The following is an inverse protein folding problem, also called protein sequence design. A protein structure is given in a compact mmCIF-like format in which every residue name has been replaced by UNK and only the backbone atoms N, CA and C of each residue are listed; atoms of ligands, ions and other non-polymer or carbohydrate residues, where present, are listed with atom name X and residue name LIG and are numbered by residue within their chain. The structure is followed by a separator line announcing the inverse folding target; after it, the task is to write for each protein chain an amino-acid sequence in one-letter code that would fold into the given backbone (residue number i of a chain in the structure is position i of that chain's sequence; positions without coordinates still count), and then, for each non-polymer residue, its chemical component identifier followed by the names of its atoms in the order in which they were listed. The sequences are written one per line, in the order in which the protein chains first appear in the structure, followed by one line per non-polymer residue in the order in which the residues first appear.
data_IF_634769370698
#
_entry.id   IF_634769370698
#
_cell.length_a   1.000
_cell.length_b   1.000
_cell.length_c   1.000
_cell.angle_alpha   90.00
_cell.angle_beta   90.00
_cell.angle_gamma   90.00
#
_symmetry.space_group_name_H-M   'P 1'
#
loop_
_entity.id
_entity.type
_entity.pdbx_description
1 polymer ?
#
# COMPACT_ATOMS: atom_id res chain seq x y z
N UNK A 1 -14.26 -56.74 -41.15
CA UNK A 1 -14.75 -55.85 -40.35
C UNK A 1 -13.68 -56.10 -38.82
N UNK A 2 -12.99 -54.92 -38.83
CA UNK A 2 -12.28 -55.13 -37.56
C UNK A 2 -12.71 -53.56 -36.87
N UNK A 3 -12.78 -54.18 -35.10
CA UNK A 3 -13.70 -52.92 -34.50
C UNK A 3 -12.56 -51.91 -34.31
N UNK A 4 -12.09 -50.69 -33.25
CA UNK A 4 -11.28 -49.85 -33.04
C UNK A 4 -10.77 -50.54 -31.64
N UNK A 5 -9.34 -50.59 -32.04
CA UNK A 5 -8.91 -50.81 -30.66
C UNK A 5 -8.70 -49.41 -29.40
N UNK A 6 -9.45 -49.42 -28.50
CA UNK A 6 -9.20 -48.63 -27.44
C UNK A 6 -7.89 -48.24 -26.43
N UNK A 7 -7.43 -47.36 -26.83
CA UNK A 7 -6.81 -46.35 -26.04
C UNK A 7 -6.77 -46.35 -24.45
N UNK A 8 -6.40 -47.56 -23.43
CA UNK A 8 -6.08 -47.83 -22.45
C UNK A 8 -5.06 -46.11 -21.63
N UNK A 9 -5.87 -45.57 -20.96
CA UNK A 9 -4.79 -44.72 -20.61
C UNK A 9 -4.03 -45.07 -19.23
N UNK A 10 -2.55 -44.45 -19.36
CA UNK A 10 -1.40 -44.89 -18.28
C UNK A 10 -1.81 -43.88 -17.24
N UNK A 11 -2.26 -44.65 -15.98
CA UNK A 11 -1.91 -43.65 -14.83
C UNK A 11 -0.70 -43.93 -14.18
N UNK A 12 0.12 -43.76 -14.63
CA UNK A 12 1.52 -43.87 -13.84
C UNK A 12 1.43 -43.25 -12.09
N UNK A 13 1.45 -43.56 -11.16
CA UNK A 13 1.39 -43.32 -9.79
C UNK A 13 3.29 -42.95 -9.68
N UNK A 14 2.83 -41.83 -9.53
CA UNK A 14 3.80 -41.00 -9.56
C UNK A 14 4.98 -41.39 -8.65
N UNK A 15 6.59 -41.40 -8.45
CA UNK A 15 7.44 -42.08 -7.49
C UNK A 15 7.28 -41.43 -6.27
N UNK A 16 6.67 -42.22 -5.11
CA UNK A 16 6.70 -41.71 -3.74
C UNK A 16 8.34 -40.78 -3.44
N UNK A 17 9.30 -41.12 -4.03
CA UNK A 17 10.72 -40.72 -3.44
C UNK A 17 10.36 -38.88 -3.88
N UNK A 18 9.72 -38.14 -4.59
CA UNK A 18 9.69 -36.95 -5.30
C UNK A 18 8.57 -36.02 -4.16
N UNK A 19 7.47 -36.75 -3.50
CA UNK A 19 6.82 -36.81 -2.62
C UNK A 19 8.06 -36.31 -0.78
N UNK A 20 8.99 -37.60 -1.30
CA UNK A 20 9.73 -37.49 0.21
C UNK A 20 10.89 -36.16 -0.20
N UNK A 21 11.30 -35.90 -1.56
CA UNK A 21 11.92 -34.52 -1.80
C UNK A 21 11.39 -33.49 -1.50
N UNK A 22 10.08 -33.17 -2.17
CA UNK A 22 9.46 -32.18 -1.41
C UNK A 22 9.41 -31.73 -0.03
N UNK A 23 8.54 -32.41 0.77
CA UNK A 23 8.85 -32.60 1.93
C UNK A 23 10.07 -32.08 2.84
N UNK A 24 11.23 -32.85 2.23
CA UNK A 24 12.67 -32.77 2.78
C UNK A 24 12.84 -31.02 2.22
N UNK A 25 12.66 -30.70 1.26
CA UNK A 25 13.34 -29.35 0.78
C UNK A 25 12.23 -28.73 1.75
N UNK A 26 10.79 -28.96 1.95
CA UNK A 26 9.84 -27.47 2.50
C UNK A 26 10.76 -27.57 4.34
N UNK A 27 11.17 -29.08 4.94
CA UNK A 27 11.69 -28.89 5.85
C UNK A 27 13.05 -28.33 6.06
N UNK A 28 14.06 -28.11 4.97
CA UNK A 28 15.10 -27.50 5.22
C UNK A 28 15.17 -25.63 4.87
N UNK A 29 13.95 -25.49 4.23
CA UNK A 29 13.51 -23.81 4.14
C UNK A 29 13.02 -23.40 5.58
N UNK A 30 12.17 -24.55 6.23
CA UNK A 30 11.72 -23.78 7.40
C UNK A 30 12.87 -23.95 8.35
N UNK A 31 13.33 -24.59 8.52
CA UNK A 31 14.83 -24.66 9.04
C UNK A 31 15.91 -23.68 9.07
N UNK A 32 16.11 -22.87 8.08
CA UNK A 32 16.69 -21.74 8.22
C UNK A 32 15.97 -20.74 7.93
N UNK A 33 14.90 -20.78 7.86
CA UNK A 33 13.80 -19.58 8.23
C UNK A 33 14.13 -19.62 9.97
N UNK A 34 14.10 -20.50 10.69
CA UNK A 34 13.68 -20.65 12.14
C UNK A 34 15.37 -20.22 12.65
N UNK A 35 16.16 -20.53 12.08
CA UNK A 35 17.60 -19.87 12.17
C UNK A 35 18.08 -18.37 12.04
N UNK A 36 17.86 -18.15 11.10
CA UNK A 36 17.41 -16.71 11.10
C UNK A 36 16.35 -16.10 11.71
N UNK A 37 15.62 -16.26 12.09
CA UNK A 37 14.60 -15.77 13.39
C UNK A 37 14.76 -15.74 14.82
N UNK A 38 15.81 -16.98 14.76
CA UNK A 38 17.17 -17.03 15.65
C UNK A 38 17.94 -16.28 16.19
N UNK A 39 18.48 -15.66 15.28
CA UNK A 39 19.71 -15.16 15.10
C UNK A 39 19.39 -14.16 16.00
N UNK A 40 18.61 -12.72 15.91
CA UNK A 40 18.48 -11.77 16.29
C UNK A 40 18.12 -11.77 17.91
N UNK A 41 18.19 -13.38 18.88
CA UNK A 41 18.29 -14.03 19.83
C UNK A 41 19.32 -13.97 20.51
N UNK A 42 20.57 -14.20 19.62
CA UNK A 42 22.21 -14.69 19.96
C UNK A 42 22.77 -13.25 20.46
N UNK A 43 23.02 -13.72 21.76
CA UNK A 43 23.78 -12.39 22.85
C UNK A 43 25.54 -13.07 22.83
N UNK A 44 25.85 -12.29 22.35
CA UNK A 44 27.56 -12.77 22.42
C UNK A 44 28.67 -12.14 23.93
N UNK A 45 28.50 -13.12 24.91
CA UNK A 45 29.37 -12.64 25.82
C UNK A 45 30.84 -12.20 25.64
N UNK A 46 31.27 -11.43 27.05
CA UNK A 46 32.78 -10.72 27.01
C UNK A 46 33.52 -11.64 25.91
N UNK A 47 33.34 -12.93 26.73
CA UNK A 47 34.36 -14.20 26.21
C UNK A 47 34.04 -14.92 24.68
N UNK A 48 33.20 -13.79 23.59
CA UNK A 48 32.91 -14.50 22.14
C UNK A 48 32.47 -15.73 22.42
N UNK A 49 31.49 -16.03 23.24
CA UNK A 49 30.45 -17.17 23.19
C UNK A 49 29.12 -17.09 22.86
N UNK A 50 28.42 -17.33 21.89
CA UNK A 50 26.97 -17.17 21.33
C UNK A 50 26.43 -17.78 22.65
N UNK A 51 25.20 -17.20 23.19
CA UNK A 51 24.00 -17.56 23.99
C UNK A 51 23.08 -17.01 23.53
N UNK A 52 21.81 -18.03 23.29
CA UNK A 52 20.60 -17.75 23.21
C UNK A 52 19.96 -17.25 24.23
N UNK A 53 19.14 -15.85 24.11
CA UNK A 53 18.09 -15.11 25.40
C UNK A 53 16.90 -15.35 24.84
N UNK A 54 16.08 -16.02 25.03
CA UNK A 54 14.76 -16.79 24.57
C UNK A 54 13.52 -15.97 25.57
N UNK A 55 12.82 -14.94 25.37
CA UNK A 55 11.75 -14.30 26.32
C UNK A 55 10.89 -16.21 26.69
N UNK A 56 11.00 -15.66 28.38
CA UNK A 56 10.46 -17.04 29.28
C UNK A 56 8.85 -16.18 29.78
N UNK A 57 8.05 -17.04 28.71
CA UNK A 57 6.67 -16.75 29.44
C UNK A 57 6.79 -17.17 30.86
N UNK A 58 6.66 -16.02 32.04
CA UNK A 58 6.64 -16.75 33.37
C UNK A 58 4.56 -17.22 33.43
N UNK A 59 4.85 -18.57 33.99
CA UNK A 59 3.51 -18.92 34.60
C UNK A 59 3.93 -19.06 35.85
N UNK A 60 2.62 -18.50 36.37
CA UNK A 60 2.26 -17.62 37.70
C UNK A 60 2.94 -18.66 39.18
N UNK A 61 3.57 -18.47 39.99
CA UNK A 61 4.19 -19.24 41.15
C UNK A 61 3.54 -18.39 42.44
N UNK A 62 2.94 -19.14 43.59
CA UNK A 62 2.39 -18.33 44.49
C UNK A 62 3.42 -18.53 45.70
N UNK A 63 3.59 -17.41 46.55
CA UNK A 63 4.27 -16.71 47.83
C UNK A 63 5.08 -17.62 48.69
N UNK A 64 6.45 -17.46 48.80
CA UNK A 64 6.93 -17.83 50.42
C UNK A 64 8.02 -17.04 50.65
N UNK A 65 7.50 -16.15 51.45
CA UNK A 65 8.83 -15.53 52.68
C UNK A 65 10.27 -16.11 53.01
N UNK A 66 11.30 -14.54 52.78
CA UNK A 66 12.39 -14.98 53.36
C UNK A 66 13.23 -13.83 53.22
N UNK A 67 13.15 -12.35 54.49
CA UNK A 67 14.07 -11.57 54.44
C UNK A 67 15.44 -11.70 54.49
N UNK A 68 16.31 -10.80 53.81
CA UNK A 68 16.90 -9.85 54.07
C UNK A 68 17.22 -8.35 52.95
N UNK A 69 17.43 -7.43 53.30
CA UNK A 69 17.96 -6.23 52.51
C UNK A 69 19.08 -5.97 52.12
N UNK A 70 19.76 -6.09 50.88
CA UNK A 70 20.65 -5.81 49.97
C UNK A 70 20.55 -4.30 48.97
N UNK A 71 21.66 -3.51 49.29
CA UNK A 71 21.11 -2.27 48.65
C UNK A 71 20.52 -2.05 46.91
N UNK A 72 19.84 -1.09 46.97
CA UNK A 72 19.14 -0.80 45.49
C UNK A 72 20.39 -0.58 44.65
N UNK A 73 20.41 -0.61 43.35
CA UNK A 73 20.92 -0.23 41.79
C UNK A 73 19.73 0.67 41.51
N UNK A 74 19.67 1.48 41.37
CA UNK A 74 18.71 2.46 40.63
C UNK A 74 17.66 1.90 39.68
N UNK A 75 16.36 2.12 39.82
CA UNK A 75 15.74 2.05 39.10
C UNK A 75 15.66 2.59 37.44
N UNK A 76 16.58 1.58 36.71
CA UNK A 76 17.01 2.00 35.19
C UNK A 76 15.45 1.80 34.49
N UNK A 77 14.36 2.10 34.59
CA UNK A 77 12.79 2.10 33.74
C UNK A 77 13.39 2.42 32.33
N UNK A 78 13.61 1.43 31.81
CA UNK A 78 13.87 1.48 29.98
C UNK A 78 12.45 2.05 29.67
N UNK A 79 12.28 2.91 29.28
CA UNK A 79 10.94 2.94 28.38
C UNK A 79 11.34 2.62 27.25
N UNK A 80 10.78 2.19 26.42
CA UNK A 80 10.77 1.88 24.94
C UNK A 80 10.10 2.84 24.63
N UNK A 81 10.43 4.18 24.40
CA UNK A 81 9.92 5.07 23.43
C UNK A 81 9.36 4.30 22.43
N UNK A 82 8.07 3.77 22.47
CA UNK A 82 7.55 3.28 20.83
C UNK A 82 8.00 5.06 20.40
N UNK A 83 8.46 4.70 19.03
CA UNK A 83 8.78 5.76 18.27
C UNK A 83 7.65 6.71 17.72
N UNK A 84 7.48 8.07 18.59
CA UNK A 84 6.84 8.60 18.09
C UNK A 84 6.38 8.99 16.59
N UNK A 85 4.97 8.61 16.94
CA UNK A 85 4.12 8.54 15.44
C UNK A 85 4.19 9.70 14.64
N UNK A 86 5.28 10.15 14.01
CA UNK A 86 5.33 11.51 13.46
C UNK A 86 3.91 11.55 12.73
N UNK A 87 3.09 13.27 13.26
CA UNK A 87 2.01 13.65 12.17
C UNK A 87 2.01 14.30 11.15
N UNK A 88 2.08 13.87 10.39
CA UNK A 88 2.02 14.39 8.82
C UNK A 88 1.11 15.50 8.57
N UNK A 89 1.58 16.42 8.26
CA UNK A 89 1.09 17.77 8.27
C UNK A 89 1.56 18.35 6.74
N UNK A 90 0.84 17.95 5.26
CA UNK A 90 1.17 17.76 3.74
C UNK A 90 0.73 19.00 3.46
N UNK A 91 1.51 19.29 2.43
CA UNK A 91 0.68 19.83 1.41
C UNK A 91 1.16 19.30 -0.33
N UNK A 92 0.30 19.22 -1.14
CA UNK A 92 0.54 18.53 -2.08
C UNK A 92 1.30 19.91 -2.85
N UNK A 93 2.84 18.87 -3.63
CA UNK A 93 3.16 19.33 -4.76
C UNK A 93 2.54 19.66 -6.42
N UNK A 94 2.74 21.06 -7.01
CA UNK A 94 2.15 20.81 -8.35
C UNK A 94 2.72 19.40 -8.96
N UNK A 95 1.79 19.47 -9.79
CA UNK A 95 1.58 17.90 -10.81
C UNK A 95 2.84 18.58 -11.94
N UNK A 96 4.16 17.90 -12.14
CA UNK A 96 4.80 17.72 -12.90
C UNK A 96 6.19 17.65 -12.68
N UNK A 97 7.36 17.45 -13.47
CA UNK A 97 8.58 17.61 -13.27
C UNK A 97 9.26 18.60 -12.23
N UNK A 98 9.75 18.20 -11.16
CA UNK A 98 10.54 19.70 -10.58
C UNK A 98 11.58 19.56 -11.04
N UNK A 99 12.28 20.96 -11.22
CA UNK A 99 13.66 20.98 -11.22
C UNK A 99 14.56 22.12 -10.34
N UNK A 100 13.58 22.71 -9.43
CA UNK A 100 14.09 23.18 -8.24
C UNK A 100 13.30 22.79 -6.90
N UNK A 101 13.77 21.63 -6.07
CA UNK A 101 13.41 21.67 -4.73
C UNK A 101 12.93 23.02 -3.88
N UNK A 102 14.10 23.77 -3.53
CA UNK A 102 14.20 25.00 -2.92
C UNK A 102 13.01 25.63 -3.24
N UNK A 103 12.60 26.05 -4.13
CA UNK A 103 11.73 26.90 -5.00
C UNK A 103 10.82 26.66 -4.74
N UNK A 104 10.14 25.40 -5.14
CA UNK A 104 9.09 24.87 -5.05
C UNK A 104 8.62 24.45 -3.46
N UNK A 105 9.32 24.05 -2.09
CA UNK A 105 8.96 24.39 -1.19
C UNK A 105 8.86 25.25 -1.06
N UNK A 106 9.47 26.07 -0.76
CA UNK A 106 9.45 27.80 -0.25
C UNK A 106 8.25 28.61 -0.80
N UNK A 107 7.33 27.90 -2.04
CA UNK A 107 6.77 28.74 -2.62
C UNK A 107 5.33 27.73 -1.88
N UNK A 108 5.23 26.27 -1.53
CA UNK A 108 3.90 25.61 -1.31
C UNK A 108 4.49 25.75 0.48
N UNK A 109 4.74 25.75 1.01
CA UNK A 109 5.34 26.08 2.55
C UNK A 109 5.78 26.91 2.83
N UNK A 110 5.21 28.54 3.05
CA UNK A 110 5.92 29.36 3.89
C UNK A 110 5.95 29.49 4.88
N UNK A 111 7.50 29.63 5.61
CA UNK A 111 7.44 29.48 6.66
C UNK A 111 7.48 28.70 7.49
N UNK A 112 7.35 27.58 6.77
CA UNK A 112 7.36 26.14 7.10
C UNK A 112 6.06 25.75 8.31
N UNK A 113 5.21 26.07 7.11
CA UNK A 113 3.79 25.74 7.42
C UNK A 113 3.64 24.24 7.52
N UNK A 114 3.98 23.51 6.61
CA UNK A 114 4.18 21.85 6.39
C UNK A 114 5.60 21.53 6.86
N UNK A 115 5.44 20.12 7.23
CA UNK A 115 6.10 19.15 7.40
C UNK A 115 6.77 17.94 6.66
N UNK A 116 5.44 17.64 5.36
CA UNK A 116 5.17 16.77 4.33
C UNK A 116 5.00 17.21 3.04
N UNK A 117 5.61 16.98 2.23
CA UNK A 117 5.47 16.84 0.62
C UNK A 117 4.83 15.63 -0.03
N UNK A 118 3.67 16.07 -0.54
CA UNK A 118 3.08 15.12 -1.49
C UNK A 118 3.93 15.43 -3.11
N UNK A 119 4.89 14.60 -3.32
CA UNK A 119 5.01 14.53 -5.18
C UNK A 119 4.29 13.72 -5.80
N UNK A 120 3.50 14.28 -7.21
CA UNK A 120 2.63 13.24 -7.94
C UNK A 120 3.32 12.41 -8.62
N UNK A 121 3.88 10.92 -8.24
CA UNK A 121 5.13 10.44 -9.15
C UNK A 121 3.84 10.06 -10.51
N UNK A 122 2.82 9.40 -10.55
CA UNK A 122 2.26 9.18 -11.76
C UNK A 122 0.49 9.69 -11.53
N UNK A 123 0.66 10.45 -12.47
CA UNK A 123 -1.10 11.27 -12.40
C UNK A 123 -2.04 10.17 -13.18
N UNK A 124 -3.49 10.63 -12.81
CA UNK A 124 -4.55 10.06 -13.39
C UNK A 124 -4.09 10.54 -15.26
N UNK A 125 -3.74 10.96 -15.56
CA UNK A 125 -3.68 11.47 -17.20
C UNK A 125 -2.38 10.65 -17.65
N UNK A 126 -2.06 9.36 -16.96
CA UNK A 126 -1.22 8.09 -17.08
C UNK A 126 0.20 8.89 -17.22
N UNK A 127 0.70 10.04 -16.53
CA UNK A 127 1.86 10.75 -16.95
C UNK A 127 2.84 10.54 -15.36
N UNK A 128 3.93 9.73 -15.78
CA UNK A 128 4.82 9.34 -14.96
C UNK A 128 6.52 10.50 -15.09
N UNK A 129 6.53 11.08 -13.58
CA UNK A 129 7.41 11.98 -13.34
C UNK A 129 8.47 11.59 -12.72
N UNK A 130 8.79 10.91 -12.55
CA UNK A 130 9.83 9.73 -12.78
C UNK A 130 10.88 8.93 -13.76
N UNK A 131 11.96 8.81 -13.70
CA UNK A 131 12.54 7.58 -14.15
C UNK A 131 12.24 6.25 -14.12
N UNK A 132 11.05 5.88 -14.37
CA UNK A 132 10.43 4.61 -14.23
C UNK A 132 10.35 3.47 -15.07
N UNK A 133 11.74 2.21 -15.12
CA UNK A 133 11.06 1.24 -16.40
C UNK A 133 10.36 0.66 -16.50
N UNK A 134 9.24 0.48 -15.40
CA UNK A 134 8.26 -0.02 -15.37
C UNK A 134 7.02 0.59 -16.13
N UNK A 135 7.05 2.23 -16.56
CA UNK A 135 6.21 2.69 -16.87
C UNK A 135 6.44 2.59 -18.76
N UNK A 136 5.67 2.77 -19.22
CA UNK A 136 5.81 2.60 -20.54
C UNK A 136 6.45 4.04 -21.28
N UNK A 137 7.26 3.98 -21.81
CA UNK A 137 8.42 5.19 -22.59
C UNK A 137 7.22 6.38 -23.10
N UNK A 138 6.43 6.58 -23.30
CA UNK A 138 5.17 7.50 -24.02
C UNK A 138 4.41 8.21 -22.52
N UNK A 139 4.60 7.70 -21.43
CA UNK A 139 4.08 8.23 -20.18
C UNK A 139 5.10 8.93 -19.11
N UNK A 140 6.47 8.81 -19.52
CA UNK A 140 7.79 9.44 -18.48
C UNK A 140 7.94 10.79 -19.38
N UNK A 141 7.51 11.56 -17.98
CA UNK A 141 7.60 12.99 -18.16
C UNK A 141 8.75 13.43 -17.42
N UNK A 142 10.37 13.53 -17.66
CA UNK A 142 11.49 14.01 -16.72
C UNK A 142 12.05 14.98 -18.01
N UNK A 143 12.57 15.90 -17.13
CA UNK A 143 12.88 17.62 -18.15
C UNK A 143 14.62 17.19 -17.02
N UNK A 144 15.25 17.51 -17.80
CA UNK A 144 16.95 18.05 -17.44
C UNK A 144 16.80 18.82 -15.85
N UNK A 145 17.30 18.21 -14.95
CA UNK A 145 17.75 18.30 -13.59
C UNK A 145 15.51 18.07 -12.65
N UNK A 146 15.47 17.58 -13.27
CA UNK A 146 14.22 16.89 -12.16
C UNK A 146 14.29 15.94 -11.73
N UNK A 147 15.46 14.33 -11.80
CA UNK A 147 16.31 13.94 -10.88
C UNK A 147 17.24 14.24 -10.24
N UNK A 148 17.93 15.31 -10.17
CA UNK A 148 18.51 15.97 -8.89
C UNK A 148 17.70 16.97 -8.20
N UNK A 149 16.85 17.27 -8.24
CA UNK A 149 15.79 18.32 -7.58
C UNK A 149 14.76 17.04 -6.52
N UNK A 150 14.65 16.22 -6.93
CA UNK A 150 13.57 14.61 -7.12
C UNK A 150 14.77 14.19 -5.48
N UNK A 151 16.13 14.25 -5.83
CA UNK A 151 17.18 13.58 -4.61
C UNK A 151 17.26 14.41 -4.17
N UNK A 152 16.98 16.00 -4.00
CA UNK A 152 17.48 16.95 -3.30
C UNK A 152 15.77 17.23 -1.91
N UNK A 153 14.59 16.89 -2.62
CA UNK A 153 14.03 16.37 -1.69
C UNK A 153 13.92 15.28 -0.76
N UNK A 154 14.30 14.39 -1.39
CA UNK A 154 14.26 12.99 -0.34
C UNK A 154 15.94 13.10 0.37
N UNK A 155 16.79 14.00 0.24
CA UNK A 155 17.44 14.44 1.44
C UNK A 155 17.04 15.26 2.43
N UNK A 156 16.09 15.87 2.04
CA UNK A 156 15.47 16.67 3.18
C UNK A 156 14.88 16.22 4.48
N UNK A 157 15.95 16.28 4.98
CA UNK A 157 15.48 15.76 6.46
C UNK A 157 14.73 16.22 7.37
N UNK A 158 14.02 17.48 7.18
CA UNK A 158 13.45 18.13 7.44
C UNK A 158 11.72 18.12 7.12
N UNK A 159 11.67 17.21 5.98
CA UNK A 159 10.82 16.91 5.10
C UNK A 159 10.01 15.42 4.90
N UNK A 160 8.65 15.03 5.19
CA UNK A 160 8.27 13.80 4.92
C UNK A 160 7.66 13.57 3.80
N UNK A 161 8.58 13.04 3.03
CA UNK A 161 8.56 12.84 1.24
C UNK A 161 6.95 11.31 0.86
N UNK A 162 6.10 12.04 0.50
CA UNK A 162 4.85 10.92 0.03
C UNK A 162 5.32 11.08 -1.56
N UNK A 163 4.89 9.85 -1.98
CA UNK A 163 4.85 9.59 -3.24
C UNK A 163 3.43 8.85 -3.52
N UNK A 164 2.73 9.66 -4.13
CA UNK A 164 1.46 9.74 -4.82
C UNK A 164 1.09 8.83 -6.04
N UNK A 165 0.51 7.88 -6.21
CA UNK A 165 0.63 7.36 -7.27
C UNK A 165 -1.26 7.00 -7.60
N UNK A 166 -1.18 7.92 -8.88
CA UNK A 166 -2.86 7.71 -9.59
C UNK A 166 -3.07 6.16 -10.40
N UNK A 167 -3.74 5.35 -9.44
CA UNK A 167 -3.13 3.72 -9.70
C UNK A 167 -3.54 3.23 -11.29
N UNK A 168 -5.12 2.87 -10.98
CA UNK A 168 -6.10 2.64 -12.19
C UNK A 168 -6.34 2.90 -13.41
N UNK A 169 -6.43 4.15 -13.04
CA UNK A 169 -7.45 5.53 -14.09
C UNK A 169 -5.75 5.71 -14.75
N UNK A 170 -5.47 5.17 -15.90
CA UNK A 170 -4.26 5.18 -16.64
C UNK A 170 -4.53 5.27 -18.48
N UNK A 171 -4.68 6.24 -19.30
CA UNK A 171 -5.22 6.13 -20.22
C UNK A 171 -4.05 5.45 -21.07
N UNK A 172 -2.60 5.89 -20.76
CA UNK A 172 -1.43 5.75 -21.61
C UNK A 172 -1.09 4.16 -21.22
N UNK A 173 -1.19 3.79 -20.01
CA UNK A 173 -0.58 2.03 -19.87
C UNK A 173 -1.59 1.15 -20.38
N UNK A 174 -2.95 1.73 -20.00
CA UNK A 174 -4.05 1.09 -20.95
C UNK A 174 -4.04 0.84 -22.21
N UNK A 175 -3.68 1.86 -22.88
CA UNK A 175 -3.68 1.78 -24.30
C UNK A 175 -2.73 1.35 -24.82
N UNK A 176 -1.38 1.57 -24.37
CA UNK A 176 -0.32 0.54 -24.84
C UNK A 176 -0.01 -1.25 -24.16
N UNK A 177 -1.13 -1.75 -23.21
CA UNK A 177 -1.21 -3.19 -23.52
C UNK A 177 -2.36 -3.33 -22.80
N UNK A 178 -3.48 -3.29 -24.16
CA UNK A 178 -4.64 -3.22 -23.81
C UNK A 178 -5.18 -5.23 -23.11
N UNK A 179 -4.23 -5.85 -23.80
CA UNK A 179 -4.04 -7.34 -23.72
C UNK A 179 -4.11 -7.56 -21.90
N UNK A 180 -2.80 -7.22 -21.87
CA UNK A 180 -2.52 -7.31 -20.11
C UNK A 180 -2.68 -6.09 -19.23
N UNK A 181 -2.75 -5.33 -19.69
CA UNK A 181 -2.90 -4.32 -18.61
C UNK A 181 -4.46 -3.04 -18.77
N UNK A 182 -4.78 -3.32 -19.63
CA UNK A 182 -6.09 -2.03 -19.72
C UNK A 182 -7.37 -3.11 -19.68
N UNK A 183 -8.86 -2.47 -19.86
CA UNK A 183 -9.66 -2.43 -19.00
C UNK A 183 -10.50 -2.46 -20.39
N UNK A 184 -10.85 -3.67 -20.88
CA UNK A 184 -11.78 -3.59 -21.98
C UNK A 184 -13.58 -3.79 -22.07
N UNK A 185 -14.14 -3.18 -23.51
CA UNK A 185 -15.40 -3.59 -23.73
C UNK A 185 -15.48 -5.03 -23.76
N UNK A 186 -17.21 -4.97 -23.65
CA UNK A 186 -17.81 -6.42 -24.43
C UNK A 186 -17.54 -6.44 -26.20
N UNK A 187 -17.10 -5.48 -26.63
CA UNK A 187 -16.49 -5.55 -28.31
C UNK A 187 -14.89 -5.53 -28.20
N UNK A 188 -14.21 -6.06 -27.34
CA UNK A 188 -12.88 -6.22 -27.17
C UNK A 188 -11.74 -5.08 -27.12
N UNK A 189 -12.30 -3.53 -27.01
CA UNK A 189 -11.56 -2.53 -27.67
C UNK A 189 -11.61 -2.15 -25.73
N UNK A 190 -10.52 -0.95 -25.64
CA UNK A 190 -10.58 -0.01 -24.64
C UNK A 190 -11.96 0.18 -24.21
N UNK A 191 -11.81 -0.20 -22.86
CA UNK A 191 -13.02 1.08 -22.09
C UNK A 191 -13.06 2.08 -22.09
N UNK A 192 -14.27 3.11 -22.06
CA UNK A 192 -14.41 4.30 -21.68
C UNK A 192 -15.39 4.63 -20.78
N UNK A 193 -14.88 5.47 -19.68
CA UNK A 193 -15.95 5.58 -18.32
C UNK A 193 -16.98 6.33 -18.87
N UNK A 194 -17.81 7.11 -18.31
CA UNK A 194 -18.52 8.39 -18.54
C UNK A 194 -17.66 9.46 -18.55
N UNK A 195 -16.74 9.72 -17.89
CA UNK A 195 -15.69 11.16 -18.11
C UNK A 195 -14.67 10.90 -19.18
N UNK A 196 -15.14 9.69 -19.98
CA UNK A 196 -14.13 9.53 -21.24
C UNK A 196 -12.74 9.37 -21.39
N UNK A 197 -12.36 9.21 -19.63
CA UNK A 197 -11.44 8.01 -19.02
C UNK A 197 -10.83 6.50 -19.48
N UNK A 198 -9.50 6.23 -19.50
CA UNK A 198 -9.45 4.95 -19.34
C UNK A 198 -8.81 4.38 -18.42
N UNK A 199 -8.66 3.03 -18.53
CA UNK A 199 -8.57 2.72 -17.06
C UNK A 199 -7.52 1.25 -17.12
N UNK A 200 -6.60 0.94 -16.32
CA UNK A 200 -6.12 -0.80 -15.76
C UNK A 200 -7.39 -1.48 -15.62
N UNK A 201 -7.10 -2.88 -15.41
CA UNK A 201 -7.92 -3.47 -15.25
C UNK A 201 -6.94 -4.05 -14.14
N UNK A 202 -7.77 -3.88 -12.60
CA UNK A 202 -7.21 -4.50 -11.56
C UNK A 202 -7.40 -6.08 -11.42
N UNK A 203 -7.61 -6.82 -12.53
CA UNK A 203 -8.04 -8.04 -12.58
C UNK A 203 -6.59 -8.81 -13.20
N UNK A 204 -6.14 -7.94 -13.91
CA UNK A 204 -4.97 -8.15 -14.53
C UNK A 204 -3.53 -8.59 -13.98
N UNK A 205 -2.78 -9.42 -14.25
CA UNK A 205 -1.35 -9.29 -13.36
C UNK A 205 -0.58 -8.27 -13.71
N UNK A 206 -0.64 -8.25 -15.13
CA UNK A 206 0.56 -7.24 -15.54
C UNK A 206 0.19 -5.74 -15.43
N UNK A 207 -1.42 -5.11 -14.92
CA UNK A 207 -1.65 -3.85 -14.64
C UNK A 207 -0.88 -3.75 -12.91
N UNK A 208 -1.30 -4.96 -12.12
CA UNK A 208 -1.28 -5.15 -10.76
C UNK A 208 0.83 -4.84 -10.45
N UNK A 209 1.28 -5.68 -11.57
CA UNK A 209 2.90 -5.54 -11.49
C UNK A 209 3.54 -4.11 -11.95
N UNK A 210 3.03 -3.28 -13.00
CA UNK A 210 3.51 -2.37 -13.47
C UNK A 210 3.06 -1.37 -12.45
N UNK A 211 2.27 -1.20 -11.53
CA UNK A 211 1.91 -0.24 -10.21
C UNK A 211 2.65 -0.87 -8.89
N UNK A 212 2.77 -2.10 -8.97
CA UNK A 212 3.87 -2.59 -7.67
C UNK A 212 5.54 -2.22 -8.32
N UNK A 213 5.47 -2.32 -8.87
CA UNK A 213 7.24 -1.92 -9.94
C UNK A 213 7.06 -0.36 -9.35
N UNK A 214 6.26 0.34 -9.78
CA UNK A 214 6.35 1.70 -9.82
C UNK A 214 6.53 2.32 -7.85
N UNK A 215 5.65 2.02 -7.31
CA UNK A 215 6.02 1.76 -5.80
C UNK A 215 7.36 1.65 -5.58
N UNK A 216 7.57 0.65 -5.50
CA UNK A 216 8.75 -0.47 -5.25
C UNK A 216 10.07 0.83 -6.12
N UNK A 217 10.01 1.58 -7.01
CA UNK A 217 10.79 2.26 -7.33
C UNK A 217 10.97 3.55 -6.61
N UNK A 218 9.91 4.15 -5.95
CA UNK A 218 9.87 5.06 -5.26
C UNK A 218 9.89 4.44 -3.91
N UNK A 219 9.95 3.56 -3.32
CA UNK A 219 10.36 3.26 -1.69
C UNK A 219 11.90 3.28 -2.07
N UNK A 220 12.55 2.45 -2.93
CA UNK A 220 14.12 2.35 -3.34
C UNK A 220 14.50 3.56 -3.43
N UNK A 221 13.57 4.67 -3.69
CA UNK A 221 14.28 5.81 -3.77
C UNK A 221 14.09 6.79 -2.84
N UNK A 222 13.27 6.14 -1.51
CA UNK A 222 14.04 6.95 -0.39
C UNK A 222 12.79 7.70 -0.11
N UNK A 223 11.74 7.54 -1.01
CA UNK A 223 10.02 8.01 0.02
C UNK A 223 9.82 7.47 1.00
N UNK A 224 9.44 8.54 1.82
CA UNK A 224 8.52 7.74 3.38
C UNK A 224 7.53 7.02 3.65
N UNK A 225 6.92 7.28 1.90
CA UNK A 225 5.48 6.97 2.16
C UNK A 225 4.46 6.75 0.74
N UNK A 226 4.27 6.17 0.67
CA UNK A 226 3.46 5.75 -1.05
C UNK A 226 2.07 5.98 -0.64
N UNK A 227 1.22 6.94 -1.23
CA UNK A 227 -0.04 7.01 -1.32
C UNK A 227 -0.55 6.80 -2.72
N UNK A 228 -1.33 5.62 -2.50
CA UNK A 228 -2.37 5.27 -4.01
C UNK A 228 -3.65 6.07 -4.17
N UNK A 229 -4.24 6.25 -5.36
CA UNK A 229 -5.10 6.79 -5.17
C UNK A 229 -6.21 6.29 -6.67
N UNK A 230 -7.10 6.45 -6.90
CA UNK A 230 -7.96 5.97 -8.05
C UNK A 230 -7.97 4.31 -7.90
N UNK A 231 -7.53 3.48 -6.45
CA UNK A 231 -7.20 2.27 -6.65
C UNK A 231 -8.83 1.50 -6.58
N UNK A 232 -9.32 1.68 -7.74
CA UNK A 232 -10.75 1.32 -8.23
C UNK A 232 -10.91 0.70 -9.25
N UNK A 233 -12.33 -0.38 -9.79
CA UNK A 233 -13.00 -0.09 -10.84
C UNK A 233 -13.14 1.14 -11.28
N UNK A 234 -13.84 1.71 -12.45
CA UNK A 234 -14.87 2.59 -13.17
C UNK A 234 -16.34 2.70 -12.71
N UNK A 235 -16.77 3.56 -12.20
CA UNK A 235 -18.11 3.87 -11.27
C UNK A 235 -19.09 4.79 -12.15
N UNK A 236 -18.89 4.98 -12.97
CA UNK A 236 -19.47 5.84 -14.04
C UNK A 236 -19.60 5.75 -15.65
N UNK A 237 -20.53 5.93 -16.45
CA UNK A 237 -20.47 5.41 -17.72
C UNK A 237 -21.62 3.97 -18.21
N UNK A 238 -21.32 3.27 -18.84
CA UNK A 238 -21.95 2.46 -19.20
C UNK A 238 -21.53 1.22 -18.86
N UNK A 239 -21.02 0.89 -17.61
CA UNK A 239 -20.05 -0.31 -16.62
C UNK A 239 -20.67 -1.51 -17.00
N UNK A 240 -22.22 -2.04 -17.37
CA UNK A 240 -22.64 -2.90 -18.03
C UNK A 240 -22.30 -3.40 -19.41
N UNK A 241 -21.26 -2.66 -20.04
CA UNK A 241 -20.12 -2.69 -21.37
C UNK A 241 -18.89 -3.22 -20.94
N UNK A 242 -18.69 -3.22 -19.90
CA UNK A 242 -17.36 -3.63 -19.23
C UNK A 242 -17.05 -4.98 -19.53
N UNK A 243 -15.71 -5.98 -20.07
CA UNK A 243 -15.64 -6.48 -20.45
C UNK A 243 -14.47 -7.57 -19.11
N UNK A 244 -15.04 -8.14 -18.30
CA UNK A 244 -13.97 -8.07 -16.82
C UNK A 244 -13.53 -9.58 -16.95
N UNK A 245 -13.33 -10.04 -18.04
CA UNK A 245 -12.64 -11.03 -18.37
C UNK A 245 -13.55 -12.52 -17.57
N UNK A 246 -12.21 -13.72 -17.96
CA UNK A 246 -12.75 -14.84 -16.98
C UNK A 246 -12.35 -14.76 -15.32
N UNK A 247 -11.71 -13.99 -15.15
CA UNK A 247 -11.30 -13.75 -13.68
C UNK A 247 -12.13 -12.76 -12.92
N UNK A 248 -12.98 -11.99 -13.71
CA UNK A 248 -13.86 -11.19 -12.89
C UNK A 248 -14.91 -11.10 -13.35
N UNK A 249 -16.37 -11.33 -12.74
CA UNK A 249 -17.65 -11.42 -12.79
C UNK A 249 -18.47 -10.51 -13.03
N UNK A 250 -17.93 -8.70 -12.79
CA UNK A 250 -18.46 -7.85 -12.43
C UNK A 250 -19.58 -7.22 -11.70
N UNK A 251 -19.67 -8.60 -10.71
CA UNK A 251 -20.14 -8.75 -9.23
C UNK A 251 -19.18 -7.87 -8.06
N UNK A 252 -19.54 -7.67 -6.82
CA UNK A 252 -19.33 -7.06 -5.86
C UNK A 252 -17.38 -7.84 -5.64
N UNK A 253 -18.40 -9.00 -4.77
CA UNK A 253 -17.31 -9.55 -4.12
C UNK A 253 -16.26 -10.18 -5.23
N UNK A 254 -15.92 -10.15 -6.80
CA UNK A 254 -15.05 -10.40 -7.96
C UNK A 254 -14.36 -8.89 -7.80
N UNK A 255 -15.07 -8.13 -7.98
CA UNK A 255 -14.02 -7.01 -7.92
C UNK A 255 -13.48 -6.71 -6.61
N UNK A 256 -13.90 -6.76 -6.18
CA UNK A 256 -13.25 -6.70 -4.44
C UNK A 256 -11.95 -7.27 -4.22
N UNK A 257 -12.00 -8.71 -5.35
CA UNK A 257 -11.22 -9.66 -5.01
C UNK A 257 -9.82 -9.20 -5.80
N UNK A 258 -10.12 -8.44 -7.17
CA UNK A 258 -8.86 -7.86 -7.81
C UNK A 258 -8.27 -6.51 -7.03
N UNK A 259 -8.87 -5.79 -6.60
CA UNK A 259 -8.59 -5.10 -5.21
C UNK A 259 -7.60 -5.58 -4.27
N UNK A 260 -8.13 -6.36 -3.51
CA UNK A 260 -7.36 -6.71 -2.59
C UNK A 260 -6.14 -7.73 -3.15
N UNK A 261 -6.33 -8.34 -4.00
CA UNK A 261 -5.05 -8.86 -4.69
C UNK A 261 -3.91 -8.19 -4.86
N UNK A 262 -4.15 -6.76 -5.53
CA UNK A 262 -3.43 -5.73 -5.84
C UNK A 262 -3.14 -5.16 -4.71
N UNK A 263 -3.76 -4.72 -3.86
CA UNK A 263 -3.50 -4.22 -2.48
C UNK A 263 -2.42 -5.29 -1.44
N UNK A 264 -2.52 -6.35 -1.61
CA UNK A 264 -1.84 -7.67 -0.58
C UNK A 264 -0.49 -7.94 -1.53
N UNK A 265 -0.55 -7.92 -2.53
CA UNK A 265 1.07 -7.90 -3.91
C UNK A 265 1.27 -6.19 -3.28
N UNK A 266 0.80 -5.46 -3.13
CA UNK A 266 1.70 -3.95 -2.96
C UNK A 266 2.41 -3.68 -1.57
N UNK A 267 1.48 -4.55 -0.53
CA UNK A 267 1.80 -4.54 0.80
C UNK A 267 3.29 -5.71 1.01
N UNK A 268 3.27 -6.94 0.05
CA UNK A 268 4.18 -8.35 0.30
C UNK A 268 5.61 -6.88 -0.15
N UNK A 269 5.24 -6.31 -1.52
CA UNK A 269 6.93 -6.06 -2.29
C UNK A 269 7.72 -5.03 -1.60
N UNK A 270 6.26 -4.09 -0.81
CA UNK A 270 7.02 -2.94 0.10
C UNK A 270 7.29 -3.21 1.42
N UNK A 271 6.89 -4.65 1.82
CA UNK A 271 7.82 -4.95 3.47
C UNK A 271 9.07 -5.20 3.51
N UNK A 272 9.70 -5.52 2.43
CA UNK A 272 11.69 -5.05 2.51
C UNK A 272 12.07 -3.15 2.73
N UNK A 273 10.78 -2.26 2.55
CA UNK A 273 11.26 -1.34 2.75
C UNK A 273 10.45 -0.69 4.01
N UNK A 274 11.53 0.32 4.44
CA UNK A 274 11.08 1.53 5.86
C UNK A 274 10.07 2.30 4.97
N UNK A 275 8.81 2.11 4.56
CA UNK A 275 7.85 3.00 4.02
C UNK A 275 6.49 2.74 4.54
N UNK A 276 5.95 3.84 4.36
CA UNK A 276 3.98 3.65 5.12
C UNK A 276 3.46 3.62 3.94
N UNK A 277 2.58 2.47 3.56
CA UNK A 277 1.56 2.44 2.48
C UNK A 277 0.48 2.64 3.01
N UNK A 278 -0.17 3.79 2.17
CA UNK A 278 -1.26 4.70 2.50
C UNK A 278 -2.02 4.40 1.22
N UNK A 279 -3.57 4.92 1.31
CA UNK A 279 -4.72 5.05 0.38
C UNK A 279 -5.60 6.44 0.57
N UNK A 280 -6.09 6.68 -0.55
CA UNK A 280 -7.17 7.73 -0.49
C UNK A 280 -8.37 6.82 -1.12
N UNK A 281 -9.17 6.92 -0.16
CA UNK A 281 -10.72 6.35 0.33
C UNK A 281 -11.27 7.73 -0.39
N UNK A 282 -13.02 6.75 -1.02
CA UNK A 282 -13.91 7.68 -0.83
C UNK A 282 -14.98 7.85 0.47
N UNK A 283 -15.22 9.33 0.83
CA UNK A 283 -16.17 9.23 2.17
C UNK A 283 -17.06 8.24 2.30
N UNK A 284 -17.99 8.20 0.74
CA UNK A 284 -18.81 6.96 1.28
C UNK A 284 -19.11 6.04 1.79
N UNK A 285 -17.70 5.77 1.82
CA UNK A 285 -16.96 4.07 2.11
C UNK A 285 -16.74 4.28 3.82
N UNK A 286 -16.94 5.04 4.28
CA UNK A 286 -17.06 5.58 5.73
C UNK A 286 -19.09 5.59 6.39
N UNK A 287 -19.58 5.67 5.49
CA UNK A 287 -20.93 5.78 5.70
C UNK A 287 -21.63 3.91 6.15
N UNK A 288 -21.80 4.18 7.45
CA UNK A 288 -21.75 2.72 8.35
C UNK A 288 -22.63 1.93 7.49
N UNK A 289 -22.33 0.15 7.61
CA UNK A 289 -23.25 -0.42 7.35
C UNK A 289 -22.66 -1.64 6.10
N UNK A 290 -22.96 -3.02 6.28
CA UNK A 290 -22.17 -4.06 5.44
C UNK A 290 -23.40 -3.75 4.02
N UNK A 291 -24.76 -2.93 4.31
CA UNK A 291 -26.07 -2.83 3.35
C UNK A 291 -25.16 -1.91 2.20
N UNK A 292 -24.56 -0.62 2.45
CA UNK A 292 -24.25 0.06 2.30
C UNK A 292 -22.64 -0.32 0.86
N UNK A 293 -22.10 -1.03 1.65
CA UNK A 293 -20.79 -1.74 0.47
C UNK A 293 -21.34 -2.74 -0.33
N UNK A 294 -22.62 -2.93 -0.18
CA UNK A 294 -23.53 -4.04 -1.61
C UNK A 294 -23.92 -3.26 -2.35
N UNK A 295 -24.34 -1.75 -2.18
CA UNK A 295 -25.52 -1.39 -3.18
C UNK A 295 -23.96 0.45 -3.72
N UNK A 296 -24.96 1.01 -4.47
CA UNK A 296 -24.06 2.34 -5.13
C UNK A 296 -22.53 1.87 -5.75
N UNK A 297 -21.86 3.19 -5.21
CA UNK A 297 -20.45 3.34 -5.77
C UNK A 297 -19.46 2.00 -5.71
N UNK A 298 -19.19 2.04 -3.89
CA UNK A 298 -18.73 0.67 -3.62
C UNK A 298 -18.99 -0.43 -3.87
N UNK A 299 -20.27 -0.95 -4.57
CA UNK A 299 -20.73 -2.21 -5.31
C UNK A 299 -19.59 -2.37 -6.53
N UNK A 300 -19.28 -1.06 -7.31
CA UNK A 300 -19.20 -1.11 -8.74
C UNK A 300 -17.61 -0.69 -8.84
N UNK A 301 -17.29 0.12 -7.53
CA UNK A 301 -15.59 0.33 -7.96
C UNK A 301 -14.78 -0.58 -7.13
N UNK A 302 -15.25 -2.28 -6.37
CA UNK A 302 -14.57 -3.05 -6.22
C UNK A 302 -13.81 -2.86 -4.60
N UNK A 303 -14.87 -1.88 -4.02
CA UNK A 303 -13.70 -1.26 -2.64
C UNK A 303 -14.56 -1.54 -1.40
N UNK A 304 -13.69 -1.74 -0.73
CA UNK A 304 -14.54 -1.90 0.96
C UNK A 304 -13.52 -1.48 1.97
N UNK A 305 -14.17 -0.61 3.03
CA UNK A 305 -13.45 -0.19 3.91
C UNK A 305 -12.78 -1.22 4.93
N UNK A 306 -13.90 -2.45 5.29
CA UNK A 306 -13.26 -3.39 6.17
C UNK A 306 -11.70 -4.34 5.71
N UNK A 307 -11.79 -4.39 4.10
CA UNK A 307 -11.00 -5.26 3.61
C UNK A 307 -9.76 -4.61 3.36
N UNK A 308 -9.96 -3.22 3.02
CA UNK A 308 -8.73 -2.23 2.94
C UNK A 308 -7.63 -1.86 4.04
N UNK A 309 -8.91 -1.23 5.06
CA UNK A 309 -7.70 -0.67 6.50
C UNK A 309 -7.19 -1.52 6.91
N UNK A 310 -7.25 -2.62 6.79
CA UNK A 310 -6.43 -3.63 7.74
C UNK A 310 -4.79 -3.41 7.52
N UNK A 311 -4.94 -3.37 6.05
CA UNK A 311 -3.43 -3.44 5.16
C UNK A 311 -2.82 -1.85 5.01
N UNK A 312 -3.44 -0.81 5.07
CA UNK A 312 -2.96 0.43 5.33
C UNK A 312 -2.27 1.17 6.42
N UNK A 313 -1.19 1.70 6.66
CA UNK A 313 -0.44 2.09 7.65
C UNK A 313 -1.85 3.88 7.63
N UNK A 314 -2.03 4.34 6.66
CA UNK A 314 -2.85 5.55 6.87
C UNK A 314 -3.56 5.62 6.12
N UNK A 315 -5.09 5.96 5.70
CA UNK A 315 -6.53 6.29 5.34
C UNK A 315 -6.30 7.59 5.16
N UNK A 316 -6.52 8.14 3.63
CA UNK A 316 -6.52 9.81 3.26
C UNK A 316 -8.07 9.32 3.48
N UNK A 317 -8.71 10.83 3.65
CA UNK A 317 -10.16 10.66 3.26
C UNK A 317 -10.40 12.41 3.08
N UNK A 318 -11.27 12.53 2.29
CA UNK A 318 -11.90 14.02 1.50
C UNK A 318 -12.79 14.34 2.90
N UNK A 319 -12.45 15.95 2.98
CA UNK A 319 -13.38 16.09 4.32
C UNK A 319 -13.17 17.77 4.49
N UNK A 320 -14.46 17.71 4.86
CA UNK A 320 -14.98 19.47 5.06
C UNK A 320 -13.86 20.23 5.98
N UNK A 321 -13.16 19.46 7.09
CA UNK A 321 -12.73 19.80 8.42
C UNK A 321 -13.23 20.07 9.21
N UNK A 322 -14.62 19.98 9.77
CA UNK A 322 -15.87 20.01 10.48
C UNK A 322 -15.11 18.64 11.73
N UNK A 323 -14.91 19.52 12.75
CA UNK A 323 -15.05 18.41 13.77
C UNK A 323 -15.59 17.20 13.98
N UNK A 324 -17.13 17.35 13.72
CA UNK A 324 -18.00 16.18 13.74
C UNK A 324 -17.57 15.52 13.15
N UNK A 325 -17.64 15.37 12.08
CA UNK A 325 -17.60 14.98 10.34
C UNK A 325 -15.84 13.94 10.66
N UNK A 326 -15.57 14.48 10.93
CA UNK A 326 -14.13 13.66 10.88
C UNK A 326 -13.67 13.08 12.59
N UNK A 327 -14.57 13.52 13.56
CA UNK A 327 -15.01 12.04 14.76
C UNK A 327 -15.75 10.95 14.15
N UNK A 328 -16.28 11.40 13.66
CA UNK A 328 -17.11 10.00 12.69
C UNK A 328 -16.32 9.50 12.01
N UNK A 329 -15.67 9.84 11.14
CA UNK A 329 -14.67 9.41 10.33
C UNK A 329 -13.98 8.24 11.13
N UNK A 330 -12.93 9.12 11.87
CA UNK A 330 -11.97 8.43 13.05
C UNK A 330 -12.80 7.17 13.67
N UNK A 331 -13.66 7.33 14.31
CA UNK A 331 -14.71 5.96 15.03
C UNK A 331 -15.03 5.32 14.40
N UNK A 332 -15.20 5.54 12.85
CA UNK A 332 -15.60 4.10 12.09
C UNK A 332 -14.33 3.58 11.40
N UNK A 333 -13.19 4.27 11.35
CA UNK A 333 -11.69 3.71 11.22
C UNK A 333 -11.62 2.70 12.32
N UNK A 334 -11.62 2.95 13.26
CA UNK A 334 -11.38 2.74 14.73
C UNK A 334 -11.99 1.28 14.81
N UNK A 335 -13.05 1.23 14.44
CA UNK A 335 -14.23 -0.26 14.20
C UNK A 335 -13.47 -1.41 13.27
N UNK A 336 -12.96 -0.63 12.40
CA UNK A 336 -12.30 -1.83 10.97
C UNK A 336 -10.97 -1.89 11.42
N UNK A 337 -10.29 -0.79 11.75
CA UNK A 337 -8.72 -1.10 12.06
C UNK A 337 -8.78 -0.10 12.99
N UNK A 338 -7.68 -0.64 14.19
CA UNK A 338 -7.23 0.43 15.41
C UNK A 338 -5.69 0.99 15.11
N UNK A 339 -5.08 0.44 14.20
CA UNK A 339 -3.77 0.37 13.92
C UNK A 339 -3.56 1.29 12.58
N UNK A 340 -4.34 1.93 11.69
CA UNK A 340 -4.29 2.33 10.53
C UNK A 340 -5.39 3.97 11.37
N UNK A 341 -3.91 4.73 10.55
CA UNK A 341 -4.47 6.29 11.01
C UNK A 341 -5.92 6.86 9.83
N UNK A 342 -6.14 7.86 10.77
CA UNK A 342 -7.26 8.81 9.15
C UNK A 342 -6.29 9.89 9.31
N UNK A 343 -6.14 10.19 7.71
CA UNK A 343 -6.01 11.57 7.75
C UNK A 343 -6.54 12.52 6.52
N UNK A 344 -7.33 13.52 7.02
CA UNK A 344 -8.22 14.38 6.55
C UNK A 344 -7.60 14.99 4.91
N UNK A 345 -8.13 15.06 4.14
CA UNK A 345 -7.69 15.55 3.02
C UNK A 345 -8.55 16.95 3.05
N UNK A 346 -7.98 17.80 3.03
CA UNK A 346 -8.72 19.10 3.33
C UNK A 346 -8.31 20.43 2.19
N UNK A 347 -9.81 21.04 1.46
CA UNK A 347 -9.36 22.12 0.15
C UNK A 347 -8.30 23.30 0.83
N UNK A 348 -8.55 23.79 2.61
CA UNK A 348 -7.87 24.64 3.11
C UNK A 348 -7.76 24.57 4.43
N UNK A 349 -6.30 24.87 4.71
CA UNK A 349 -5.85 24.91 6.11
C UNK A 349 -6.77 25.30 7.03
N UNK A 350 -7.38 24.07 7.76
CA UNK A 350 -7.84 24.61 9.09
C UNK A 350 -6.93 25.23 9.72
N UNK A 351 -7.68 25.74 11.21
CA UNK A 351 -6.32 25.84 11.98
C UNK A 351 -5.75 24.49 12.70
N UNK A 352 -4.85 23.62 12.06
CA UNK A 352 -4.36 22.46 12.77
C UNK A 352 -4.24 22.35 14.51
N UNK A 353 -5.01 21.50 14.52
CA UNK A 353 -4.58 21.00 15.96
C UNK A 353 -3.33 20.53 16.45
N UNK A 354 -2.40 21.19 16.93
CA UNK A 354 -0.97 20.18 17.29
C UNK A 354 -1.09 18.51 16.96
N UNK A 355 -0.04 17.90 16.24
CA UNK A 355 -0.08 16.64 16.42
C UNK A 355 -0.92 15.53 15.26
N UNK A 356 -1.50 17.02 14.62
CA UNK A 356 -2.79 15.73 13.59
C UNK A 356 -2.62 16.29 12.71
N UNK A 357 -2.67 14.62 11.65
CA UNK A 357 -2.10 14.86 10.60
C UNK A 357 -3.19 15.10 9.85
N UNK A 358 -2.80 15.72 8.06
CA UNK A 358 -3.71 16.37 7.52
C UNK A 358 -2.51 16.28 6.29
N UNK A 359 -3.30 16.39 4.78
CA UNK A 359 -3.35 17.46 3.47
C UNK A 359 -3.86 17.71 3.59
N UNK A 360 -3.59 19.37 2.36
CA UNK A 360 -3.75 20.28 2.08
C UNK A 360 -3.90 19.95 0.52
N UNK A 361 -5.00 19.56 0.00
CA UNK A 361 -5.22 19.35 -1.98
C UNK A 361 -4.34 20.96 -2.58
N UNK A 362 -4.07 20.34 -3.62
CA UNK A 362 -3.63 21.47 -4.53
C UNK A 362 -4.46 22.55 -4.75
#
# INVERSE_FOLDING_TARGET
MGGPRGYSSYHGKGPKWKILLAVLLVLVILGALAVIRLQKYVVYDDSDRPRLDLPQFSKDQPEGSGSTPVDEPGDASFTIEEPEQRSVQAAALPVGPMTDWKAVWAAVSPGGAYNAAVYTVKAADGLVYIDAQAAPPSSVRTVEGSAAALGDMLKDEGVYAVAKIDCFRDPVASSADLAGRGLKNTGGYVFYDGNNERWLDPAKEGARQYLVDLATACAAAGFDEILLTDVSYPTVGKLNKIDYGPAATGLPDSLRQGINAFLTEMKAALAEYDVKLSILLPPELFASTGALAAEGTAAVSGQSLEDIAPLMDRVYVSASGDGTELDSLRTRLAVVSKDTELVPVLAQPGAPEDGVSYLIAP
#
